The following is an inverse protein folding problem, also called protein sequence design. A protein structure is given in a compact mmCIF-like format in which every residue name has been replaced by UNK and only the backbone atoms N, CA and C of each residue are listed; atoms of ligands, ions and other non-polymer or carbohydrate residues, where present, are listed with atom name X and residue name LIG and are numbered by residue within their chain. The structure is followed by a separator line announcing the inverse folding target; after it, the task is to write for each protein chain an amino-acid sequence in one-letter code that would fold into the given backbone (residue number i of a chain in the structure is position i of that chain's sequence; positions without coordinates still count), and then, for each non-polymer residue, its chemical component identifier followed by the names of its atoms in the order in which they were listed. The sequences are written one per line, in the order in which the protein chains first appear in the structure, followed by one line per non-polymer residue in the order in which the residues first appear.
data_IF_186750427030
#
_entry.id   IF_186750427030
#
_cell.length_a   1.000
_cell.length_b   1.000
_cell.length_c   1.000
_cell.angle_alpha   90.00
_cell.angle_beta   90.00
_cell.angle_gamma   90.00
#
_symmetry.space_group_name_H-M   'P 1'
#
loop_
_entity.id
_entity.type
_entity.pdbx_description
1 polymer ?
#
# COMPACT_ATOMS: atom_id res chain seq x y z
N UNK A 1 10.83 -2.73 -4.00
CA UNK A 1 10.74 -2.44 -2.71
C UNK A 1 10.20 -3.39 -1.66
N UNK A 2 8.40 -3.09 -1.92
CA UNK A 2 7.46 -4.39 -1.15
C UNK A 2 7.78 -5.47 -1.79
N UNK A 3 7.47 -5.56 -2.81
CA UNK A 3 7.77 -7.32 -3.63
C UNK A 3 9.12 -7.50 -3.48
N UNK A 4 10.16 -7.06 -2.91
CA UNK A 4 11.05 -7.93 -2.34
C UNK A 4 11.61 -8.09 -1.18
N UNK A 5 10.91 -7.35 0.17
CA UNK A 5 11.22 -7.32 1.41
C UNK A 5 9.96 -7.64 2.23
N UNK A 6 8.54 -7.48 1.20
CA UNK A 6 7.29 -8.76 1.47
C UNK A 6 7.51 -9.71 1.87
N UNK A 7 7.12 -10.73 3.10
CA UNK A 7 6.41 -12.37 2.91
C UNK A 7 5.67 -12.26 2.42
N UNK A 8 5.58 -13.96 1.90
CA UNK A 8 3.91 -14.47 1.81
C UNK A 8 3.84 -14.38 0.21
N UNK A 9 2.92 -14.70 -0.68
CA UNK A 9 3.01 -15.37 -1.99
C UNK A 9 1.87 -14.32 -2.50
N UNK A 10 2.29 -14.06 -4.05
CA UNK A 10 0.60 -13.14 -4.32
C UNK A 10 -0.04 -14.00 -5.11
N UNK A 11 -1.25 -13.25 -4.46
CA UNK A 11 -1.80 -12.08 -4.06
C UNK A 11 -1.56 -11.28 -2.95
N UNK A 12 -1.16 -11.95 -1.81
CA UNK A 12 -1.22 -11.71 -0.43
C UNK A 12 0.08 -11.56 0.11
N UNK A 13 0.69 -10.72 -0.77
CA UNK A 13 1.95 -10.21 0.35
C UNK A 13 1.29 -9.19 1.20
N UNK A 14 2.87 -9.36 2.31
CA UNK A 14 2.37 -8.58 3.71
C UNK A 14 3.74 -8.34 4.12
N UNK A 15 4.35 -7.37 4.52
CA UNK A 15 5.29 -5.99 5.38
C UNK A 15 5.00 -6.13 6.59
N UNK A 16 5.80 -5.38 7.43
CA UNK A 16 5.79 -5.18 8.74
C UNK A 16 5.66 -3.07 8.34
N UNK A 17 4.52 -2.78 9.50
CA UNK A 17 4.71 -0.87 9.35
C UNK A 17 6.12 -0.63 8.88
N UNK A 18 6.44 -0.85 10.53
CA UNK A 18 8.12 -0.45 11.06
C UNK A 18 9.00 -0.55 9.86
N UNK A 19 9.34 -2.16 9.42
CA UNK A 19 10.08 -2.30 8.38
C UNK A 19 9.99 -1.44 7.00
N UNK A 20 8.61 -1.36 6.72
CA UNK A 20 8.35 -0.24 5.20
C UNK A 20 8.70 1.20 5.39
N UNK A 21 8.32 1.79 6.78
CA UNK A 21 8.89 3.02 7.56
C UNK A 21 9.95 3.17 7.20
N UNK A 22 11.04 2.44 7.85
CA UNK A 22 12.18 2.70 7.80
C UNK A 22 12.71 2.43 6.45
N UNK A 23 12.11 2.06 5.65
CA UNK A 23 13.08 1.23 4.51
C UNK A 23 12.52 2.75 3.28
N UNK A 24 11.54 3.32 3.84
CA UNK A 24 11.06 4.31 2.91
C UNK A 24 11.32 5.67 3.60
N UNK A 25 11.32 5.55 4.56
CA UNK A 25 11.93 7.30 5.63
C UNK A 25 12.82 7.88 5.18
N UNK A 26 13.80 7.16 4.22
CA UNK A 26 14.74 8.24 3.55
C UNK A 26 14.34 8.79 2.09
N UNK A 27 13.71 8.66 1.43
CA UNK A 27 13.14 8.63 0.36
C UNK A 27 12.00 9.80 0.76
N UNK A 28 10.55 9.39 1.22
CA UNK A 28 9.80 10.09 1.59
C UNK A 28 9.21 10.10 2.94
N UNK A 29 8.79 11.50 3.69
CA UNK A 29 7.78 11.72 4.36
C UNK A 29 6.51 10.80 3.80
N UNK A 30 5.83 11.14 2.92
CA UNK A 30 4.39 11.04 2.23
C UNK A 30 4.01 9.41 2.78
N UNK A 31 4.60 8.58 3.12
CA UNK A 31 4.37 7.06 2.95
C UNK A 31 2.92 6.91 3.41
N UNK A 32 2.76 7.33 4.94
CA UNK A 32 1.35 7.32 5.18
C UNK A 32 0.57 7.45 4.46
N UNK A 33 0.09 8.90 4.28
CA UNK A 33 -0.69 8.77 3.07
C UNK A 33 -0.72 8.64 1.47
N UNK A 34 -0.16 7.67 1.08
CA UNK A 34 0.23 6.70 -0.18
C UNK A 34 -0.43 5.95 0.74
N UNK A 35 -0.08 4.56 1.81
CA UNK A 35 -0.73 3.53 2.35
C UNK A 35 -2.29 3.67 2.20
N UNK A 36 -2.67 4.93 3.07
CA UNK A 36 -4.12 5.57 3.43
C UNK A 36 -5.05 5.57 1.78
N UNK A 37 -4.44 6.13 0.56
CA UNK A 37 -4.69 6.41 -0.39
C UNK A 37 -4.47 5.18 -0.75
N UNK A 38 -3.96 3.73 -1.23
CA UNK A 38 -4.00 2.64 -1.54
C UNK A 38 -4.84 1.70 -0.70
N UNK A 39 -5.13 2.51 0.37
CA UNK A 39 -6.50 1.35 1.19
C UNK A 39 -7.67 2.14 0.68
N UNK A 40 -7.67 3.39 0.56
CA UNK A 40 -9.13 3.93 -0.40
C UNK A 40 -9.62 2.98 -1.29
N UNK A 41 -8.47 2.88 -1.94
CA UNK A 41 -9.03 2.16 -3.29
C UNK A 41 -8.90 0.74 -3.44
N UNK A 42 -8.44 0.11 -2.37
CA UNK A 42 -8.90 -1.57 -1.89
C UNK A 42 -7.50 -2.72 -2.32
N UNK A 43 -6.45 -1.72 -2.80
CA UNK A 43 -4.65 -2.12 -3.10
C UNK A 43 -4.38 -2.61 -1.90
N UNK A 44 -4.57 -2.59 -0.83
CA UNK A 44 -4.11 -3.00 0.33
C UNK A 44 -5.08 -2.69 1.78
N UNK A 45 -4.25 -3.80 2.85
CA UNK A 45 -5.14 -3.12 3.87
C UNK A 45 -4.15 -3.47 5.22
N UNK A 46 -4.79 -2.81 6.29
CA UNK A 46 -3.59 -2.69 7.50
C UNK A 46 -4.74 -2.93 8.57
N UNK A 47 -4.15 -3.25 9.90
CA UNK A 47 -5.36 -3.09 11.05
C UNK A 47 -5.06 -1.60 11.85
N UNK A 48 -6.78 -1.33 12.35
CA UNK A 48 -7.12 -0.11 12.75
C UNK A 48 -6.99 1.31 11.65
N UNK A 49 -7.34 2.31 12.37
CA UNK A 49 -7.46 3.51 11.26
C UNK A 49 -5.82 4.41 10.61
N UNK A 50 -5.51 4.36 11.68
CA UNK A 50 -4.31 5.08 11.51
C UNK A 50 -3.26 4.14 11.99
N UNK A 51 -1.81 4.27 11.40
CA UNK A 51 -0.29 4.36 11.22
C UNK A 51 0.85 5.18 12.35
N UNK A 52 0.84 5.11 13.15
CA UNK A 52 1.79 5.51 14.16
C UNK A 52 3.06 4.66 13.98
N UNK A 53 4.47 5.86 14.10
CA UNK A 53 5.92 5.09 13.94
C UNK A 53 6.15 4.94 15.43
N UNK A 54 6.38 3.46 15.32
CA UNK A 54 7.36 2.95 17.28
C UNK A 54 6.14 2.21 17.72
N UNK A 55 4.81 2.89 17.51
CA UNK A 55 3.71 2.48 18.13
C UNK A 55 3.10 0.97 17.13
N UNK A 56 3.16 1.49 15.94
CA UNK A 56 2.25 0.34 14.77
C UNK A 56 3.42 -0.23 13.78
N UNK A 57 4.64 -0.33 14.34
CA UNK A 57 5.81 -0.97 13.77
C UNK A 57 5.55 -2.43 13.36
N UNK A 58 5.17 -3.15 14.43
CA UNK A 58 4.41 -4.75 14.12
C UNK A 58 3.54 -5.09 13.48
N UNK A 59 2.34 -4.10 12.98
CA UNK A 59 1.02 -4.10 12.31
C UNK A 59 1.33 -4.90 10.91
N UNK A 60 0.77 -5.52 10.67
CA UNK A 60 1.16 -6.09 8.80
C UNK A 60 0.19 -5.07 8.01
N UNK A 61 1.19 -4.52 6.56
CA UNK A 61 0.39 -4.00 5.72
C UNK A 61 0.33 -4.96 4.39
N UNK A 62 -0.94 -5.91 3.98
CA UNK A 62 -1.08 -6.37 3.57
C UNK A 62 -1.28 -6.54 2.56
N UNK A 63 -0.89 -7.09 0.93
CA UNK A 63 -1.73 -6.50 -0.19
C UNK A 63 -2.60 -7.65 -0.65
N UNK A 64 -3.97 -6.77 -0.85
CA UNK A 64 -5.30 -7.53 -1.85
C UNK A 64 -5.38 -8.10 -2.87
N UNK A 65 -4.14 -7.71 -3.64
CA UNK A 65 -4.03 -7.84 -5.28
C UNK A 65 -2.32 -7.86 -6.25
N UNK A 66 -2.16 -8.25 -6.62
CA UNK A 66 -1.21 -8.58 -7.01
C UNK A 66 -0.19 -7.28 -7.81
N UNK A 67 0.94 -6.67 -8.29
CA UNK A 67 1.61 -5.41 -8.59
C UNK A 67 0.95 -6.12 -10.35
N UNK A 68 0.51 -7.25 -10.93
CA UNK A 68 -0.02 -7.27 -12.00
C UNK A 68 -1.08 -7.01 -12.30
N UNK A 69 -2.17 -7.41 -11.27
CA UNK A 69 -3.39 -6.99 -10.96
C UNK A 69 -3.70 -5.36 -11.19
N UNK A 70 -3.00 -5.01 -10.41
CA UNK A 70 -3.05 -3.41 -10.19
C UNK A 70 -3.15 -2.30 -11.46
N UNK A 71 -2.03 -2.68 -11.97
CA UNK A 71 -1.57 -2.44 -13.33
C UNK A 71 -2.23 -2.23 -14.45
N UNK A 72 -3.17 -4.16 -14.73
CA UNK A 72 -4.51 -4.04 -15.66
C UNK A 72 -5.56 -3.52 -15.41
N UNK A 73 -5.58 -3.00 -13.89
CA UNK A 73 -7.28 -2.25 -13.29
C UNK A 73 -6.86 -1.02 -13.50
N UNK A 74 -5.76 -0.45 -13.17
CA UNK A 74 -5.53 1.22 -12.76
C UNK A 74 -5.08 2.02 -13.74
N UNK A 75 -6.54 2.68 -14.39
CA UNK A 75 -6.26 3.59 -15.53
C UNK A 75 -6.26 5.04 -14.87
N UNK A 76 -5.29 6.28 -15.85
CA UNK A 76 -5.99 7.57 -15.55
C UNK A 76 -7.04 7.98 -15.65
N UNK A 77 -7.90 8.59 -14.16
CA UNK A 77 -9.09 9.49 -14.44
C UNK A 77 -9.62 10.66 -15.56
N UNK A 78 -8.28 11.59 -15.12
CA UNK A 78 -8.13 12.67 -15.58
C UNK A 78 -8.77 13.93 -14.44
N UNK A 79 -9.38 13.35 -13.67
CA UNK A 79 -9.64 14.08 -12.40
C UNK A 79 -8.52 14.78 -11.19
N UNK A 80 -8.38 15.96 -11.11
CA UNK A 80 -7.04 16.38 -9.96
C UNK A 80 -7.10 15.91 -8.90
N UNK A 81 -8.31 15.49 -8.22
CA UNK A 81 -8.70 14.81 -6.40
C UNK A 81 -8.41 13.49 -6.93
N UNK A 82 -8.92 12.46 -7.59
CA UNK A 82 -9.01 11.42 -7.93
C UNK A 82 -7.85 10.66 -9.05
N UNK A 83 -7.21 11.23 -9.42
CA UNK A 83 -6.15 10.68 -10.72
C UNK A 83 -6.62 9.57 -11.40
N UNK A 84 -7.06 8.77 -10.47
CA UNK A 84 -6.79 6.98 -11.22
C UNK A 84 -7.85 6.33 -10.88
N UNK A 85 -8.43 5.69 -11.90
CA UNK A 85 -9.77 4.77 -11.81
C UNK A 85 -9.08 3.32 -11.54
N UNK A 86 -10.08 2.54 -10.56
CA UNK A 86 -9.63 1.07 -10.81
C UNK A 86 -10.81 0.52 -11.31
N UNK A 87 -10.54 -0.41 -12.53
CA UNK A 87 -11.88 -1.01 -13.10
C UNK A 87 -12.24 -2.67 -12.47
N UNK A 88 -13.58 -2.63 -11.82
CA UNK A 88 -13.48 -3.42 -10.86
C UNK A 88 -14.05 -4.93 -12.45
N UNK A 89 -13.84 -5.98 -12.27
CA UNK A 89 -13.58 -7.09 -12.98
C UNK A 89 -14.75 -7.50 -13.26
#
# INVERSE_FOLDING_TARGET
MINENAEGEDPHKWIKFGKLFYIYSFYSDKLVGMLIRARKYGLLDFEGEMLYQRQDDEKLITMNMSLAEIRQRMRPSGDPKDCVVILDK
#
